data_IF_971467507142
#
_entry.id   IF_971467507142
#
_cell.length_a   1.000
_cell.length_b   1.000
_cell.length_c   1.000
_cell.angle_alpha   90.00
_cell.angle_beta   90.00
_cell.angle_gamma   90.00
#
_symmetry.space_group_name_H-M   'P 1'
#
loop_
_entity.id
_entity.type
_entity.pdbx_description
1 polymer ?
#
# COMPACT_ATOMS: atom_id res chain seq x y z
N UNK A 1 -17.26 8.38 -1.15
CA UNK A 1 -15.87 8.31 -0.48
C UNK A 1 -15.40 6.99 -0.09
N UNK A 2 -16.27 5.94 0.74
CA UNK A 2 -16.16 4.71 0.88
C UNK A 2 -15.53 4.00 0.08
N UNK A 3 -16.02 3.62 -0.89
CA UNK A 3 -15.07 2.92 -2.44
C UNK A 3 -14.10 3.26 -2.90
N UNK A 4 -13.79 4.87 -2.82
CA UNK A 4 -12.33 5.10 -3.34
C UNK A 4 -11.31 4.98 -2.01
N UNK A 5 -12.00 4.98 -0.81
CA UNK A 5 -11.58 4.40 0.30
C UNK A 5 -10.94 3.46 0.37
N UNK A 6 -11.65 2.35 -0.21
CA UNK A 6 -11.95 0.58 -0.30
C UNK A 6 -10.64 0.43 -1.28
N UNK A 7 -10.88 1.09 -2.01
CA UNK A 7 -9.84 0.84 -3.40
C UNK A 7 -8.28 1.14 -2.57
N UNK A 8 -8.14 2.47 -2.22
CA UNK A 8 -7.09 2.94 -1.39
C UNK A 8 -6.30 1.74 -0.12
N UNK A 9 -7.19 1.45 0.23
CA UNK A 9 -7.01 0.15 0.87
C UNK A 9 -6.49 -1.37 0.90
N UNK A 10 -7.22 -1.08 -1.04
CA UNK A 10 -6.90 -2.82 -1.09
C UNK A 10 -5.27 -2.18 -2.41
N UNK A 11 -5.25 -1.15 -2.46
CA UNK A 11 -4.37 -0.78 -3.86
C UNK A 11 -2.89 -1.47 -4.32
N UNK A 12 -2.32 -1.73 -3.13
CA UNK A 12 -0.97 -2.65 -3.06
C UNK A 12 -1.39 -4.15 -3.65
N UNK A 13 -2.62 -4.26 -3.58
CA UNK A 13 -3.01 -5.63 -4.19
C UNK A 13 -3.49 -5.76 -5.21
N UNK A 14 -4.34 -4.79 -5.37
CA UNK A 14 -4.88 -4.79 -6.80
C UNK A 14 -3.83 -4.21 -8.12
N UNK A 15 -3.26 -3.66 -7.90
CA UNK A 15 -1.73 -3.47 -8.61
C UNK A 15 -1.61 -4.55 -9.21
N UNK A 16 -0.83 -4.85 -8.01
CA UNK A 16 -0.57 -6.78 -9.07
C UNK A 16 -2.13 -7.67 -9.25
N UNK A 17 -2.89 -7.62 -8.82
CA UNK A 17 -3.75 -8.53 -8.60
C UNK A 17 -5.27 -7.81 -9.17
N UNK A 18 -5.84 -7.46 -10.41
CA UNK A 18 -6.66 -6.62 -10.20
C UNK A 18 -7.91 -7.34 -10.68
N UNK A 19 -7.61 -8.62 -10.64
CA UNK A 19 -9.06 -9.81 -10.54
C UNK A 19 -9.57 -9.77 -9.36
N UNK A 20 -8.84 -9.26 -8.23
CA UNK A 20 -8.74 -9.74 -6.56
C UNK A 20 -10.14 -8.14 -6.46
N UNK A 21 -10.74 -7.51 -7.55
CA UNK A 21 -11.29 -6.41 -7.22
C UNK A 21 -12.68 -6.69 -6.05
N UNK A 22 -12.93 -7.76 -6.64
CA UNK A 22 -14.52 -7.92 -5.93
C UNK A 22 -14.30 -8.42 -4.60
N UNK A 23 -13.38 -9.46 -4.36
CA UNK A 23 -13.12 -10.00 -2.89
C UNK A 23 -12.53 -8.42 -2.12
N UNK A 24 -11.73 -7.65 -2.82
CA UNK A 24 -11.37 -6.55 -1.80
C UNK A 24 -12.61 -5.56 -1.66
N UNK A 25 -13.68 -5.73 -2.69
CA UNK A 25 -14.83 -4.71 -2.10
C UNK A 25 -15.35 -5.66 -0.99
N UNK A 26 -16.04 -6.51 -1.43
CA UNK A 26 -17.06 -7.43 -0.65
C UNK A 26 -16.08 -7.78 1.16
N UNK A 27 -15.00 -7.94 0.92
CA UNK A 27 -14.42 -8.07 2.23
C UNK A 27 -14.04 -6.77 2.83
N UNK A 28 -14.26 -5.19 2.54
CA UNK A 28 -14.34 -4.35 3.12
C UNK A 28 -15.93 -3.41 3.33
N UNK A 29 -16.36 -3.47 2.64
CA UNK A 29 -17.75 -3.07 2.54
C UNK A 29 -18.92 -3.87 3.02
N UNK A 30 -19.10 -4.78 3.00
CA UNK A 30 -20.56 -5.70 3.58
C UNK A 30 -20.86 -4.94 4.68
N UNK A 31 -20.13 -3.89 5.94
CA UNK A 31 -20.74 -3.68 6.95
C UNK A 31 -21.91 -2.56 6.38
N UNK A 32 -21.37 -1.81 5.04
CA UNK A 32 -21.88 -0.39 4.84
C UNK A 32 -23.31 -1.00 3.65
N UNK A 33 -23.54 -2.17 3.76
CA UNK A 33 -24.75 -2.85 2.50
C UNK A 33 -25.81 -2.09 3.15
N UNK A 34 -26.66 -2.19 3.96
CA UNK A 34 -27.13 -1.86 4.98
C UNK A 34 -27.98 -0.24 4.50
N UNK A 35 -26.65 0.78 4.73
CA UNK A 35 -26.82 2.14 5.14
C UNK A 35 -26.98 2.43 3.48
N UNK A 36 -26.45 1.68 2.54
CA UNK A 36 -25.96 2.90 0.89
C UNK A 36 -26.77 1.57 0.33
N UNK A 37 -27.57 1.67 -0.62
CA UNK A 37 -28.31 1.17 -1.37
C UNK A 37 -27.44 0.82 -2.96
N UNK A 38 -26.12 2.06 -3.53
CA UNK A 38 -25.40 1.88 -4.17
C UNK A 38 -24.12 0.67 -3.95
N UNK A 39 -23.46 1.42 -2.95
CA UNK A 39 -22.38 0.20 -1.74
C UNK A 39 -23.47 -1.55 -2.04
N UNK A 40 -24.87 -1.77 -2.04
CA UNK A 40 -25.58 -3.21 -2.19
C UNK A 40 -25.30 -3.30 -3.52
N UNK A 41 -26.24 -2.17 -4.32
CA UNK A 41 -26.21 -2.94 -5.73
C UNK A 41 -24.67 -3.32 -6.43
N UNK A 42 -23.25 -2.41 -5.67
CA UNK A 42 -21.87 -2.52 -6.12
C UNK A 42 -21.83 -4.19 -5.90
N UNK A 43 -21.91 -4.93 -4.63
CA UNK A 43 -21.89 -5.70 -4.12
C UNK A 43 -22.47 -7.14 -4.48
N UNK A 44 -23.94 -6.82 -4.94
CA UNK A 44 -24.32 -7.80 -5.47
C UNK A 44 -24.16 -8.11 -7.36
N UNK A 45 -23.30 -6.98 -7.66
CA UNK A 45 -22.56 -7.26 -9.19
C UNK A 45 -21.11 -8.11 -9.02
N UNK A 46 -20.72 -7.55 -7.38
CA UNK A 46 -19.39 -8.16 -7.07
C UNK A 46 -19.76 -10.02 -7.30
N UNK A 47 -20.73 -10.42 -6.17
CA UNK A 47 -21.38 -11.50 -6.08
C UNK A 47 -21.61 -12.07 -7.77
N UNK A 48 -22.41 -11.53 -8.49
CA UNK A 48 -22.88 -11.95 -9.60
C UNK A 48 -21.75 -12.43 -10.78
N UNK A 49 -20.34 -11.34 -10.72
CA UNK A 49 -19.75 -11.45 -11.84
C UNK A 49 -18.04 -11.08 -11.26
N UNK A 50 -18.10 -11.33 -10.21
CA UNK A 50 -16.79 -11.69 -9.13
C UNK A 50 -16.07 -12.80 -9.54
N UNK A 51 -17.03 -14.20 -9.20
CA UNK A 51 -16.61 -15.13 -9.27
C UNK A 51 -15.60 -15.96 -11.03
N UNK A 52 -16.08 -14.68 -11.65
CA UNK A 52 -15.26 -14.59 -13.09
C UNK A 52 -14.05 -14.49 -13.17
N UNK A 53 -13.34 -13.41 -11.92
CA UNK A 53 -12.49 -13.26 -12.17
C UNK A 53 -11.41 -13.80 -11.10
N UNK A 54 -12.22 -14.17 -9.94
CA UNK A 54 -11.27 -14.11 -8.79
C UNK A 54 -12.65 -15.50 -8.34
N UNK A 55 -11.80 -16.72 -8.08
CA UNK A 55 -12.48 -18.02 -7.15
C UNK A 55 -12.89 -17.59 -5.85
N UNK A 56 -12.58 -17.35 -5.31
CA UNK A 56 -12.34 -16.79 -4.15
C UNK A 56 -13.01 -15.43 -3.75
N UNK A 57 -14.47 -15.48 -3.27
CA UNK A 57 -15.47 -14.11 -2.64
C UNK A 57 -15.42 -14.36 -1.30
N UNK A 58 -15.20 -13.63 -0.63
CA UNK A 58 -15.75 -13.52 1.04
C UNK A 58 -17.04 -13.58 1.19
N UNK A 59 -17.30 -14.16 1.72
CA UNK A 59 -18.96 -14.41 2.44
C UNK A 59 -19.21 -13.20 3.39
N UNK A 60 -18.21 -13.02 4.45
CA UNK A 60 -18.47 -12.15 5.16
C UNK A 60 -17.42 -11.15 5.31
N UNK A 61 -17.75 -10.17 6.28
CA UNK A 61 -16.77 -8.92 6.00
C UNK A 61 -15.38 -9.84 6.47
N UNK A 62 -14.27 -9.38 6.09
CA UNK A 62 -12.53 -9.66 6.67
C UNK A 62 -11.85 -8.84 6.49
N UNK A 63 -11.57 -7.42 5.81
CA UNK A 63 -10.72 -6.49 5.76
C UNK A 63 -11.30 -5.39 6.44
N UNK A 64 -9.57 -4.31 6.47
CA UNK A 64 -10.36 -3.01 7.28
C UNK A 64 -11.68 -2.37 6.62
N UNK A 65 -12.42 -1.76 7.50
CA UNK A 65 -13.44 -1.13 6.62
C UNK A 65 -12.82 0.19 6.22
N UNK A 66 -13.69 1.18 4.81
CA UNK A 66 -13.15 2.46 4.45
C UNK A 66 -13.73 3.11 5.30
N UNK A 67 -13.31 4.38 5.38
CA UNK A 67 -13.56 5.83 6.42
C UNK A 67 -12.81 5.20 7.86
N UNK A 68 -12.00 4.59 8.03
CA UNK A 68 -11.80 4.70 9.50
C UNK A 68 -10.40 5.35 9.45
N UNK A 69 -9.43 5.40 10.52
CA UNK A 69 -8.31 5.78 10.75
C UNK A 69 -7.33 5.46 9.91
N UNK A 70 -7.32 4.70 9.16
CA UNK A 70 -6.67 3.55 8.48
C UNK A 70 -6.77 4.30 7.16
N UNK A 71 -5.53 4.45 5.97
CA UNK A 71 -5.54 5.35 5.41
C UNK A 71 -5.16 4.16 4.03
N UNK A 72 -3.70 3.63 3.91
CA UNK A 72 -3.41 2.59 3.28
C UNK A 72 -2.74 1.66 3.61
N UNK A 73 -2.95 0.64 3.16
CA UNK A 73 -1.52 -0.94 3.71
C UNK A 73 -0.92 -0.84 2.23
N UNK A 74 0.27 -0.47 2.62
CA UNK A 74 1.70 -0.66 1.31
C UNK A 74 2.61 -1.70 1.87
N UNK A 75 2.50 -2.55 1.03
CA UNK A 75 3.20 -4.04 0.70
C UNK A 75 3.67 -4.29 0.02
N UNK A 76 5.26 -4.28 0.18
CA UNK A 76 6.38 -4.84 -0.95
C UNK A 76 7.64 -5.39 -0.52
N UNK A 77 8.11 -4.75 0.37
CA UNK A 77 8.76 -4.97 1.76
C UNK A 77 9.17 -6.42 1.60
N UNK A 78 9.92 -7.67 1.47
CA UNK A 78 10.08 -8.99 1.73
C UNK A 78 10.61 -9.16 2.92
N UNK A 79 11.07 -7.90 3.86
CA UNK A 79 11.14 -8.06 5.24
C UNK A 79 10.72 -7.32 5.69
N UNK A 80 10.54 -7.31 7.23
CA UNK A 80 10.31 -5.99 8.28
C UNK A 80 10.96 -5.07 7.76
N UNK A 81 9.85 -3.77 7.82
CA UNK A 81 9.98 -2.15 7.42
C UNK A 81 10.88 -2.05 8.88
N UNK A 82 12.04 -1.60 8.81
CA UNK A 82 12.94 -1.16 9.97
C UNK A 82 13.18 0.36 10.07
N UNK A 83 13.00 1.45 9.46
CA UNK A 83 12.35 2.41 9.40
C UNK A 83 11.53 2.88 7.93
N UNK A 84 10.85 4.19 8.31
CA UNK A 84 10.40 4.89 7.07
C UNK A 84 9.93 6.95 7.08
N UNK A 85 9.95 7.28 6.03
CA UNK A 85 10.37 8.69 6.33
C UNK A 85 9.32 9.35 5.52
N UNK A 86 8.62 10.80 5.60
CA UNK A 86 7.57 11.17 4.71
C UNK A 86 8.73 12.01 3.97
N UNK A 87 8.27 12.12 2.79
CA UNK A 87 8.96 13.72 2.07
C UNK A 87 8.61 14.63 2.42
N UNK A 88 8.98 15.76 2.57
CA UNK A 88 9.13 17.32 3.25
C UNK A 88 7.67 17.79 2.29
N UNK A 89 7.09 17.71 0.94
CA UNK A 89 6.15 17.81 0.37
C UNK A 89 5.09 16.91 0.86
N UNK A 90 5.33 15.84 1.61
CA UNK A 90 4.05 15.17 1.82
C UNK A 90 3.50 14.57 0.94
N UNK A 91 3.77 14.29 -0.35
CA UNK A 91 3.21 13.22 -0.87
C UNK A 91 3.65 11.92 -1.37
N UNK A 92 4.95 11.98 -0.44
CA UNK A 92 5.57 10.33 -0.36
C UNK A 92 6.16 9.37 0.66
N UNK A 93 5.78 8.37 0.53
CA UNK A 93 6.41 7.82 2.11
C UNK A 93 8.09 6.27 1.37
N UNK A 94 9.07 6.80 1.95
CA UNK A 94 9.93 6.09 1.65
C UNK A 94 10.05 5.66 2.98
N UNK A 95 10.39 4.14 2.71
CA UNK A 95 10.92 2.85 3.63
C UNK A 95 11.74 1.85 3.00
N UNK A 96 12.54 1.83 4.39
CA UNK A 96 13.44 0.45 4.22
C UNK A 96 13.59 -0.52 4.94
N UNK A 97 13.82 -1.56 3.89
CA UNK A 97 14.11 -3.18 4.93
C UNK A 97 15.59 -3.32 4.22
N UNK A 98 15.79 -4.25 3.42
CA UNK A 98 16.98 -4.38 2.83
C UNK A 98 16.56 -3.54 1.28
N UNK A 99 15.65 -3.08 0.90
CA UNK A 99 15.41 -1.62 -0.06
C UNK A 99 15.25 -0.55 0.36
N UNK A 100 15.01 0.06 -0.91
CA UNK A 100 14.34 1.33 -0.73
C UNK A 100 13.18 1.70 -1.26
N UNK A 101 11.95 1.59 -0.62
CA UNK A 101 10.97 1.82 -1.56
C UNK A 101 10.15 2.81 -1.10
N UNK A 102 9.75 3.74 -2.48
CA UNK A 102 8.73 5.19 -2.25
C UNK A 102 7.28 4.68 -2.79
N UNK A 103 6.63 4.84 -1.69
CA UNK A 103 4.89 5.03 -2.08
C UNK A 103 4.44 6.32 -2.06
N UNK A 104 3.58 6.48 -3.42
CA UNK A 104 2.68 7.75 -3.97
C UNK A 104 1.78 7.84 -2.92
N UNK A 105 1.57 8.67 -1.68
CA UNK A 105 0.49 8.82 -1.20
C UNK A 105 -1.09 9.18 -1.61
N UNK A 106 -1.06 9.54 -2.92
CA UNK A 106 -1.75 9.97 -3.34
C UNK A 106 -2.93 8.72 -4.33
N UNK A 107 -2.13 7.82 -4.85
CA UNK A 107 -2.57 6.37 -5.50
C UNK A 107 -2.28 5.09 -4.58
N UNK A 108 -1.29 5.22 -3.65
CA UNK A 108 -1.08 3.93 -3.04
C UNK A 108 0.05 3.42 -3.89
N UNK A 109 0.57 3.89 -4.93
CA UNK A 109 0.99 2.70 -5.78
C UNK A 109 2.88 2.98 -5.13
N UNK A 110 3.25 1.96 -5.82
CA UNK A 110 4.29 2.06 -5.46
C UNK A 110 5.33 2.72 -6.73
N UNK A 111 5.84 3.71 -6.52
CA UNK A 111 6.37 4.47 -7.38
C UNK A 111 7.99 3.79 -7.72
N UNK A 112 8.49 3.68 -6.57
CA UNK A 112 10.61 3.19 -6.43
C UNK A 112 10.32 1.96 -5.75
N UNK A 113 11.25 0.92 -6.11
CA UNK A 113 11.88 -0.13 -5.71
C UNK A 113 13.36 -0.28 -5.94
N UNK A 114 14.27 0.19 -5.10
CA UNK A 114 15.93 0.15 -5.30
C UNK A 114 16.53 -0.94 -4.49
N UNK A 115 17.01 -1.72 -4.74
CA UNK A 115 17.69 -2.55 -4.08
C UNK A 115 19.23 -2.20 -4.33
N UNK A 116 20.20 -1.87 -3.40
CA UNK A 116 21.22 -1.35 -3.28
C UNK A 116 22.37 -2.24 -3.56
N UNK A 117 21.75 -3.59 -3.21
CA UNK A 117 22.77 -4.56 -3.34
C UNK A 117 24.10 -4.81 -1.78
N UNK A 118 23.79 -3.97 -1.10
CA UNK A 118 24.47 -4.54 0.26
C UNK A 118 23.66 -5.65 1.05
N UNK A 119 24.60 -5.77 1.92
CA UNK A 119 24.49 -6.99 3.02
C UNK A 119 23.97 -6.13 4.42
N UNK A 120 23.19 -6.78 4.68
CA UNK A 120 22.28 -6.34 6.31
C UNK A 120 21.23 -6.12 5.89
N UNK A 121 20.30 -5.39 7.21
CA UNK A 121 19.16 -5.15 6.93
C UNK A 121 19.30 -2.91 7.80
N UNK A 122 19.00 -2.24 6.79
CA UNK A 122 19.22 -0.84 7.19
C UNK A 122 17.98 -0.64 7.69
N UNK A 123 18.48 0.74 8.50
CA UNK A 123 18.28 1.53 9.57
C UNK A 123 18.16 3.07 9.67
N UNK A 124 17.85 3.89 10.31
CA UNK A 124 17.53 5.13 10.44
C UNK A 124 17.44 5.48 9.48
N UNK A 125 16.36 5.65 8.24
CA UNK A 125 16.33 6.27 6.96
C UNK A 125 16.38 8.20 7.46
N UNK A 126 16.96 8.77 6.70
CA UNK A 126 16.48 10.16 6.48
C UNK A 126 17.07 10.63 5.01
N UNK A 127 15.71 11.46 5.37
CA UNK A 127 15.88 12.54 3.72
C UNK A 127 16.38 13.63 3.85
N UNK A 128 16.98 13.94 3.18
CA UNK A 128 17.15 15.27 2.83
C UNK A 128 16.24 16.74 2.72
N UNK A 129 16.05 17.89 3.13
CA UNK A 129 15.22 18.64 2.87
C UNK A 129 14.32 19.11 1.71
N UNK A 130 15.25 19.19 0.80
CA UNK A 130 15.07 19.11 -0.85
C UNK A 130 14.77 17.72 -1.25
N UNK A 131 14.42 16.60 -0.36
CA UNK A 131 13.95 14.93 -0.87
C UNK A 131 14.67 14.79 -2.07
N UNK A 132 15.97 15.35 -2.16
CA UNK A 132 16.90 14.46 -3.62
C UNK A 132 17.99 13.49 -2.87
N UNK A 133 18.00 13.47 -1.52
CA UNK A 133 18.71 12.32 -1.40
C UNK A 133 18.14 11.70 0.13
N UNK A 134 18.31 10.43 0.11
CA UNK A 134 17.84 9.26 1.31
C UNK A 134 19.12 8.62 1.62
N UNK A 135 19.13 8.89 3.39
CA UNK A 135 20.40 8.06 3.80
C UNK A 135 20.39 7.05 4.71
N UNK A 136 20.68 5.87 4.81
CA UNK A 136 20.84 4.79 5.88
C UNK A 136 22.16 4.52 6.16
N UNK A 137 21.73 3.14 7.34
CA UNK A 137 23.45 2.22 7.57
C UNK A 137 22.69 1.15 7.13
N UNK A 138 23.46 -0.01 7.62
CA UNK A 138 23.13 -1.42 7.93
C UNK A 138 23.57 -1.60 8.88
N UNK A 139 23.16 -2.84 9.77
CA UNK A 139 24.17 -3.70 10.58
C UNK A 139 24.97 -4.46 10.38
N UNK A 140 25.33 -3.94 9.25
CA UNK A 140 26.75 -4.59 8.96
C UNK A 140 27.61 -3.57 8.31
N UNK A 141 27.44 -2.22 9.17
CA UNK A 141 28.64 -0.84 9.27
C UNK A 141 28.69 -0.54 8.22
N UNK A 142 27.84 -0.52 6.88
CA UNK A 142 27.94 0.27 5.53
C UNK A 142 26.81 1.26 5.96
N UNK A 143 27.49 2.48 5.70
CA UNK A 143 26.23 4.01 5.01
C UNK A 143 25.94 3.61 3.80
N UNK A 144 24.97 3.89 3.32
CA UNK A 144 24.49 4.10 2.07
C UNK A 144 23.62 5.96 1.63
N UNK A 145 24.14 6.38 0.57
CA UNK A 145 23.81 7.71 0.10
C UNK A 145 22.71 7.41 -1.13
N UNK A 146 21.69 7.84 -1.32
CA UNK A 146 20.77 7.09 -2.84
C UNK A 146 19.97 8.52 -2.92
N UNK A 147 20.31 8.68 -4.21
CA UNK A 147 19.56 9.62 -4.98
C UNK A 147 18.36 9.25 -5.33
N UNK A 148 17.22 9.65 -5.17
CA UNK A 148 15.75 10.14 -4.31
C UNK A 148 15.43 10.40 -6.03
N UNK A 149 15.91 11.23 -6.71
CA UNK A 149 15.40 11.13 -8.09
C UNK A 149 14.04 11.84 -8.09
N UNK A 150 13.45 12.81 -7.44
CA UNK A 150 12.09 13.26 -7.83
C UNK A 150 11.51 12.53 -9.10
#
# INVERSE_FOLDING_TARGET
MLVADALRLGGAILSLYPDMLAPQLVGRLLPEIGSNKNIKNLLVACDASGSDHCALIPLYHCLHTPGGPLKYSLEGHQFAVFDFCLTSDFRYIVSISNRFITWDLSTSDMTRDVNPGLEGIMQQLCLSPDNRYAAAYTNNSQSVLLNCLT
#
